data_IF_102827369558
#
_entry.id   IF_102827369558
#
_cell.length_a   1.000
_cell.length_b   1.000
_cell.length_c   1.000
_cell.angle_alpha   90.00
_cell.angle_beta   90.00
_cell.angle_gamma   90.00
#
_symmetry.space_group_name_H-M   'P 1'
#
loop_
_entity.id
_entity.type
_entity.pdbx_description
1 polymer ?
#
# COMPACT_ATOMS: atom_id res chain seq x y z
N UNK A 1 22.07 9.49 -5.09
CA UNK A 1 20.93 9.27 -4.67
C UNK A 1 20.69 8.30 -3.96
N UNK A 2 19.32 8.75 -3.56
CA UNK A 2 18.25 7.65 -3.00
C UNK A 2 17.68 6.91 -4.03
N UNK A 3 17.75 5.16 -4.69
CA UNK A 3 17.01 4.99 -5.57
C UNK A 3 15.55 4.20 -5.08
N UNK A 4 14.48 4.90 -5.13
CA UNK A 4 13.48 4.90 -4.70
C UNK A 4 12.41 4.16 -6.06
N UNK A 5 11.75 3.14 -5.46
CA UNK A 5 10.27 2.74 -6.50
C UNK A 5 8.90 3.00 -5.30
N UNK A 6 8.57 3.85 -5.72
CA UNK A 6 7.03 4.36 -5.45
C UNK A 6 6.18 3.76 -5.75
N UNK A 7 4.88 3.01 -5.09
CA UNK A 7 3.92 2.30 -5.42
C UNK A 7 2.52 3.01 -4.77
N UNK A 8 1.66 3.21 -5.53
CA UNK A 8 0.49 3.86 -4.76
C UNK A 8 -0.53 1.91 -4.56
N UNK A 9 -0.56 2.02 -3.25
CA UNK A 9 -1.73 1.12 -2.44
C UNK A 9 -2.76 1.78 -2.82
N UNK A 10 -3.92 0.55 -2.69
CA UNK A 10 -5.21 0.91 -2.34
C UNK A 10 -6.02 -0.32 -1.66
N UNK A 11 -5.00 -1.27 -1.52
CA UNK A 11 -5.16 -2.52 -0.55
C UNK A 11 -6.09 -3.64 -1.85
N UNK A 12 -6.46 -3.41 -3.26
CA UNK A 12 -6.82 -4.21 -3.94
C UNK A 12 -5.50 -4.95 -4.56
N UNK A 13 -6.27 -6.31 -5.17
CA UNK A 13 -5.65 -7.22 -5.59
C UNK A 13 -4.49 -6.72 -6.90
N UNK A 14 -4.93 -5.92 -7.40
CA UNK A 14 -4.03 -5.19 -8.78
C UNK A 14 -3.25 -4.66 -8.03
N UNK A 15 -3.51 -3.75 -6.66
CA UNK A 15 -2.27 -2.75 -5.96
C UNK A 15 -1.44 -3.95 -5.24
N UNK A 16 -1.91 -4.90 -4.85
CA UNK A 16 -0.60 -5.83 -4.20
C UNK A 16 -0.10 -6.47 -5.30
N UNK A 17 -0.77 -6.83 -6.39
CA UNK A 17 0.40 -7.55 -7.37
C UNK A 17 1.56 -6.80 -7.92
N UNK A 18 1.11 -5.61 -7.91
CA UNK A 18 1.92 -4.60 -8.45
C UNK A 18 3.19 -4.09 -7.25
N UNK A 19 2.69 -3.68 -5.76
CA UNK A 19 3.50 -4.23 -5.19
C UNK A 19 4.77 -5.31 -4.80
N UNK A 20 4.30 -6.20 -4.96
CA UNK A 20 5.30 -7.59 -5.36
C UNK A 20 5.99 -7.22 -6.61
N UNK A 21 6.00 -7.30 -7.60
CA UNK A 21 6.50 -6.67 -8.73
C UNK A 21 7.47 -5.78 -8.41
N UNK A 22 7.14 -4.28 -7.56
CA UNK A 22 8.22 -3.41 -7.03
C UNK A 22 9.08 -3.71 -6.13
N UNK A 23 8.89 -5.09 -5.33
CA UNK A 23 9.58 -5.84 -4.42
C UNK A 23 10.82 -6.59 -5.17
N UNK A 24 10.56 -6.98 -6.17
CA UNK A 24 11.26 -8.12 -7.34
C UNK A 24 12.45 -7.02 -7.95
N UNK A 25 11.71 -5.64 -8.39
CA UNK A 25 12.35 -4.70 -9.25
C UNK A 25 13.59 -4.65 -8.09
N UNK A 26 12.84 -3.57 -7.16
CA UNK A 26 14.11 -3.16 -5.82
C UNK A 26 14.75 -4.35 -5.41
N UNK A 27 15.06 -5.37 -5.30
CA UNK A 27 15.71 -5.97 -4.63
C UNK A 27 17.15 -6.33 -6.39
N UNK A 28 16.56 -6.03 -7.01
CA UNK A 28 17.56 -6.21 -8.26
C UNK A 28 18.45 -5.13 -8.47
N UNK A 29 17.59 -4.30 -8.22
CA UNK A 29 18.35 -2.48 -8.20
C UNK A 29 18.69 -1.82 -6.53
N UNK A 30 19.07 -3.02 -5.81
CA UNK A 30 19.07 -2.67 -4.38
C UNK A 30 18.39 -1.12 -4.03
N UNK A 31 17.37 -0.85 -4.49
CA UNK A 31 16.47 0.55 -4.16
C UNK A 31 15.82 0.14 -3.06
N UNK A 32 14.75 1.08 -2.81
CA UNK A 32 14.20 1.09 -1.19
C UNK A 32 12.67 1.23 -1.73
N UNK A 33 11.72 0.47 -1.54
CA UNK A 33 10.77 0.65 -2.01
C UNK A 33 9.83 1.64 -0.82
N UNK A 34 8.78 2.52 -1.53
CA UNK A 34 8.02 3.09 -0.95
C UNK A 34 6.61 3.30 -1.42
N UNK A 35 5.36 2.50 -0.11
CA UNK A 35 4.22 2.15 -0.47
C UNK A 35 3.41 3.76 0.18
N UNK A 36 2.63 3.88 -0.87
CA UNK A 36 1.97 5.08 -0.62
C UNK A 36 0.44 4.91 -1.19
N UNK A 37 -0.11 4.98 0.41
CA UNK A 37 -1.90 4.90 0.37
C UNK A 37 -2.21 6.39 0.65
N UNK A 38 -3.11 6.65 -0.43
CA UNK A 38 -3.77 8.37 -0.28
C UNK A 38 -5.47 7.36 0.25
N UNK A 39 -5.93 8.65 1.35
CA UNK A 39 -6.93 8.58 1.83
C UNK A 39 -8.26 9.18 0.95
N UNK A 40 -9.05 8.98 0.39
CA UNK A 40 -9.95 9.61 -0.15
C UNK A 40 -11.34 9.55 0.55
N UNK A 41 -11.70 10.48 1.29
CA UNK A 41 -13.10 10.67 2.16
C UNK A 41 -14.19 10.26 1.39
N UNK A 42 -14.29 10.31 -0.15
CA UNK A 42 -15.09 10.35 -0.97
C UNK A 42 -15.57 8.71 -1.52
N UNK A 43 -14.69 7.95 -1.34
CA UNK A 43 -14.52 6.53 -1.66
C UNK A 43 -15.17 6.20 -0.19
N UNK A 44 -15.74 4.80 -0.79
CA UNK A 44 -16.64 4.24 -0.23
C UNK A 44 -15.19 3.19 0.76
N UNK A 45 -15.68 3.52 2.09
CA UNK A 45 -14.62 2.51 2.89
C UNK A 45 -14.90 0.77 2.74
N UNK A 46 -14.20 0.18 2.09
CA UNK A 46 -14.62 -1.19 1.77
C UNK A 46 -14.79 -1.74 2.92
N UNK A 47 -14.49 -1.25 4.56
CA UNK A 47 -15.05 -1.92 5.61
C UNK A 47 -15.73 -1.11 6.46
N UNK A 48 -17.10 -0.96 6.10
CA UNK A 48 -17.88 0.16 6.54
C UNK A 48 -18.15 0.11 8.37
N UNK A 49 -17.61 -0.75 8.57
CA UNK A 49 -17.83 -1.21 10.42
C UNK A 49 -16.84 -1.65 11.51
N UNK A 50 -15.77 -1.40 10.64
CA UNK A 50 -14.32 -1.85 11.62
C UNK A 50 -13.39 -1.12 12.02
N UNK A 51 -13.18 0.54 11.10
CA UNK A 51 -12.75 1.37 11.87
C UNK A 51 -12.65 2.58 11.56
N UNK A 52 -12.25 3.30 12.40
CA UNK A 52 -12.98 4.85 13.30
C UNK A 52 -11.88 6.17 12.59
N UNK A 53 -10.79 5.22 12.46
CA UNK A 53 -9.71 6.14 11.80
C UNK A 53 -9.33 5.88 10.23
N UNK A 54 -8.78 6.09 9.03
CA UNK A 54 -8.38 6.04 7.85
C UNK A 54 -6.97 5.43 8.44
N UNK A 55 -5.98 6.05 9.18
CA UNK A 55 -4.98 5.80 9.58
C UNK A 55 -5.14 4.22 10.08
N UNK A 56 -5.85 4.23 10.45
CA UNK A 56 -5.91 2.57 11.73
C UNK A 56 -6.51 2.13 10.85
N UNK A 57 -7.57 1.96 9.57
CA UNK A 57 -7.88 0.87 8.24
C UNK A 57 -7.06 0.75 7.88
N UNK A 58 -5.88 1.59 7.23
CA UNK A 58 -4.96 1.44 6.15
C UNK A 58 -3.86 0.80 7.14
N UNK A 59 -3.41 0.98 8.49
CA UNK A 59 -2.49 0.20 9.05
C UNK A 59 -2.79 -1.38 9.46
N UNK A 60 -4.13 -1.34 9.57
CA UNK A 60 -4.70 -3.08 9.58
C UNK A 60 -4.94 -3.65 8.47
N UNK A 61 -4.66 -2.84 7.26
CA UNK A 61 -4.79 -3.84 5.82
C UNK A 61 -3.13 -3.58 5.56
N UNK A 62 -2.29 -3.15 6.21
CA UNK A 62 -0.88 -3.79 6.02
C UNK A 62 -0.66 -4.65 6.72
N UNK A 63 -1.29 -4.62 7.83
CA UNK A 63 -1.14 -5.55 9.13
C UNK A 63 -1.76 -7.61 8.49
N UNK A 64 -2.49 -7.12 7.69
CA UNK A 64 -3.16 -8.53 7.21
C UNK A 64 -2.49 -8.83 6.00
N UNK A 65 -1.56 -8.05 5.31
CA UNK A 65 -0.65 -8.35 4.05
C UNK A 65 0.57 -9.63 4.19
N UNK A 66 0.97 -9.43 5.63
CA UNK A 66 2.37 -10.61 6.87
C UNK A 66 1.86 -11.72 6.71
#
# INVERSE_FOLDING_TARGET
>A
MRNEIVVAIDFSLCSINALEHAISIAKLSKSNVVMVFVHNPNKPQRTIYKYSDPIDEATKLFEELS
#
